data_IF_539742921199
#
_entry.id   IF_539742921199
#
_cell.length_a   1.000
_cell.length_b   1.000
_cell.length_c   1.000
_cell.angle_alpha   90.00
_cell.angle_beta   90.00
_cell.angle_gamma   90.00
#
_symmetry.space_group_name_H-M   'P 1'
#
loop_
_entity.id
_entity.type
_entity.pdbx_description
1 polymer ?
#
# COMPACT_ATOMS: atom_id res chain seq x y z
N UNK A 1 16.32 5.02 -24.01
CA UNK A 1 14.92 5.08 -24.43
C UNK A 1 14.80 3.63 -24.14
N UNK A 2 15.06 2.62 -23.48
CA UNK A 2 14.49 1.26 -23.73
C UNK A 2 13.77 0.86 -22.28
N UNK A 3 13.99 1.69 -20.78
CA UNK A 3 13.54 1.36 -19.92
C UNK A 3 11.69 1.46 -19.85
N UNK A 4 11.67 3.02 -20.71
CA UNK A 4 9.56 3.00 -20.75
C UNK A 4 8.83 1.98 -21.66
N UNK A 5 9.78 1.11 -22.16
CA UNK A 5 8.86 -0.24 -22.94
C UNK A 5 8.66 -1.23 -21.53
N UNK A 6 9.82 -1.30 -20.35
CA UNK A 6 9.24 -2.19 -19.74
C UNK A 6 8.52 -1.31 -18.59
N UNK A 7 8.10 -0.07 -18.28
CA UNK A 7 7.39 0.14 -17.28
C UNK A 7 6.40 0.14 -18.02
N UNK A 8 5.71 0.42 -19.51
CA UNK A 8 4.60 0.57 -19.72
C UNK A 8 3.85 -1.21 -20.31
N UNK A 9 4.70 -2.23 -19.83
CA UNK A 9 4.22 -3.19 -20.13
C UNK A 9 3.86 -3.88 -18.59
N UNK A 10 4.35 -3.61 -17.60
CA UNK A 10 4.33 -3.66 -16.12
C UNK A 10 2.79 -2.66 -15.68
N UNK A 11 2.44 -1.48 -16.82
CA UNK A 11 1.30 -0.49 -16.63
C UNK A 11 0.48 -1.38 -17.33
N UNK A 12 0.71 -2.13 -18.54
CA UNK A 12 -0.51 -2.30 -19.54
C UNK A 12 -2.16 -2.97 -19.56
N UNK A 13 -2.59 -1.87 -19.04
CA UNK A 13 -4.07 -2.04 -19.08
C UNK A 13 -4.96 -3.16 -19.28
N UNK A 14 -4.95 -3.39 -17.57
CA UNK A 14 -5.79 -4.42 -16.80
C UNK A 14 -7.37 -4.20 -17.95
N UNK A 15 -7.67 -5.19 -18.83
CA UNK A 15 -8.91 -5.50 -19.38
C UNK A 15 -9.90 -5.56 -18.35
N UNK A 16 -10.89 -4.45 -18.52
CA UNK A 16 -11.63 -3.96 -17.46
C UNK A 16 -12.87 -5.42 -17.24
N UNK A 17 -12.40 -5.79 -16.20
CA UNK A 17 -13.20 -7.09 -15.48
C UNK A 17 -14.43 -6.42 -15.39
N UNK A 18 -15.21 -6.99 -15.35
CA UNK A 18 -16.54 -6.53 -14.94
C UNK A 18 -17.01 -6.86 -13.76
N UNK A 19 -16.86 -5.77 -13.07
CA UNK A 19 -16.32 -5.81 -11.47
C UNK A 19 -18.23 -6.52 -11.02
N UNK A 20 -18.00 -7.02 -9.83
CA UNK A 20 -18.99 -7.57 -9.21
C UNK A 20 -19.83 -6.27 -8.11
N UNK A 21 -21.50 -6.72 -7.82
CA UNK A 21 -21.56 -5.40 -7.37
C UNK A 21 -21.04 -5.15 -6.23
N UNK A 22 -20.70 -6.28 -5.23
CA UNK A 22 -19.79 -5.88 -4.50
C UNK A 22 -18.47 -5.09 -4.64
N UNK A 23 -17.92 -5.69 -5.58
CA UNK A 23 -16.18 -4.80 -5.88
C UNK A 23 -16.86 -3.38 -6.21
N UNK A 24 -17.95 -3.13 -7.13
CA UNK A 24 -18.65 -1.88 -7.45
C UNK A 24 -18.76 -0.55 -6.29
N UNK A 25 -19.37 -1.33 -5.19
CA UNK A 25 -19.90 -0.70 -4.18
C UNK A 25 -18.40 -0.57 -3.29
N UNK A 26 -17.52 -1.07 -2.95
CA UNK A 26 -16.41 -1.24 -2.05
C UNK A 26 -15.42 0.17 -3.45
N UNK A 27 -15.26 0.07 -4.20
CA UNK A 27 -14.19 0.69 -5.17
C UNK A 27 -15.28 2.57 -5.05
N UNK A 28 -16.88 2.66 -5.18
CA UNK A 28 -17.12 3.92 -5.05
C UNK A 28 -16.44 4.44 -3.52
N UNK A 29 -17.25 3.22 -2.38
CA UNK A 29 -16.72 4.41 -1.08
C UNK A 29 -15.36 4.21 -1.14
N UNK A 30 -14.36 3.53 -1.56
CA UNK A 30 -12.63 3.92 -1.21
C UNK A 30 -12.46 5.23 -2.25
N UNK A 31 -13.38 5.14 -3.55
CA UNK A 31 -13.03 6.45 -4.28
C UNK A 31 -13.44 8.04 -3.71
N UNK A 32 -14.52 8.04 -2.75
CA UNK A 32 -14.97 9.00 -2.28
C UNK A 32 -13.93 9.06 -0.97
N UNK A 33 -13.50 8.65 -0.24
CA UNK A 33 -12.40 8.59 1.14
C UNK A 33 -11.31 9.22 0.52
N UNK A 34 -10.45 8.45 -0.50
CA UNK A 34 -9.43 8.61 -0.95
C UNK A 34 -9.31 9.83 -1.90
N UNK A 35 -10.04 10.28 -2.18
CA UNK A 35 -10.43 11.44 -3.11
C UNK A 35 -9.84 10.78 -4.36
N UNK A 36 -9.26 9.84 -4.70
CA UNK A 36 -8.77 9.23 -5.70
C UNK A 36 -8.95 7.87 -6.34
N UNK A 37 -9.22 7.66 -7.49
CA UNK A 37 -9.73 6.56 -8.66
C UNK A 37 -8.90 5.14 -7.98
N UNK A 38 -9.56 4.37 -7.60
CA UNK A 38 -9.71 3.43 -7.03
C UNK A 38 -9.21 2.10 -8.65
N UNK A 39 -8.12 1.63 -8.72
CA UNK A 39 -7.39 1.05 -10.25
C UNK A 39 -7.26 0.02 -10.18
N UNK A 40 -7.29 -0.84 -8.76
CA UNK A 40 -7.31 -2.23 -9.29
C UNK A 40 -7.75 -2.76 -7.75
N UNK A 41 -9.79 -2.96 -7.57
CA UNK A 41 -9.93 -3.25 -6.38
C UNK A 41 -9.53 -4.39 -6.02
N UNK A 42 -9.07 -5.55 -6.41
CA UNK A 42 -8.81 -7.02 -6.03
C UNK A 42 -7.46 -6.81 -5.29
N UNK A 43 -6.63 -5.56 -5.22
CA UNK A 43 -5.58 -5.33 -4.25
C UNK A 43 -6.04 -4.68 -2.37
N UNK A 44 -7.54 -3.96 -2.61
CA UNK A 44 -7.85 -3.21 -1.76
C UNK A 44 -9.05 -4.06 -0.91
N UNK A 45 -9.88 -5.35 -1.59
CA UNK A 45 -10.60 -6.84 -1.36
C UNK A 45 -9.13 -7.53 -0.13
N UNK A 46 -7.52 -7.62 -1.14
CA UNK A 46 -6.71 -8.37 -0.37
C UNK A 46 -6.33 -7.81 1.09
N UNK A 47 -6.49 -6.56 1.05
CA UNK A 47 -5.58 -5.81 2.03
C UNK A 47 -6.49 -5.70 3.20
N UNK A 48 -7.86 -5.78 2.83
CA UNK A 48 -9.45 -5.54 4.10
C UNK A 48 -9.59 -7.02 4.44
N UNK A 49 -8.84 -8.54 4.01
CA UNK A 49 -8.85 -9.67 4.05
C UNK A 49 -8.42 -9.90 5.20
N UNK A 50 -9.60 -10.76 6.00
CA UNK A 50 -9.51 -11.83 7.42
C UNK A 50 -8.26 -12.24 6.98
N UNK A 51 -7.06 -12.93 7.89
CA UNK A 51 -6.24 -13.98 8.08
C UNK A 51 -6.83 -15.23 7.92
N UNK A 52 -7.01 -15.52 6.73
CA UNK A 52 -7.65 -17.01 6.31
C UNK A 52 -6.49 -18.31 7.37
N UNK A 53 -7.55 -19.17 8.43
CA UNK A 53 -6.41 -19.78 9.29
C UNK A 53 -6.78 -21.15 8.32
N UNK A 54 -7.11 -21.44 7.25
CA UNK A 54 -7.31 -22.37 6.56
C UNK A 54 -6.55 -22.79 5.31
N UNK A 55 -5.73 -23.80 5.84
CA UNK A 55 -3.97 -24.18 4.41
C UNK A 55 -5.15 -24.81 3.03
N UNK A 56 -6.02 -24.29 2.58
CA UNK A 56 -6.70 -25.02 1.67
C UNK A 56 -7.62 -24.22 0.57
N UNK A 57 -7.47 -22.42 1.03
CA UNK A 57 -8.47 -21.83 0.17
C UNK A 57 -7.56 -20.69 -0.03
N UNK A 58 -7.17 -20.15 -1.30
CA UNK A 58 -6.11 -19.41 -1.81
C UNK A 58 -5.77 -18.61 -1.09
N UNK A 59 -4.12 -18.36 -1.35
CA UNK A 59 -3.18 -17.89 -1.10
C UNK A 59 -2.56 -16.15 -1.12
N UNK A 60 -4.44 -15.72 -0.91
CA UNK A 60 -4.46 -14.28 -0.76
C UNK A 60 -3.80 -14.02 0.99
N UNK A 61 -2.75 -13.37 0.51
CA UNK A 61 -1.92 -13.18 1.49
C UNK A 61 -1.51 -11.28 2.40
N UNK A 62 -3.07 -11.32 3.03
CA UNK A 62 -2.70 -9.32 3.33
C UNK A 62 -1.27 -8.99 3.65
N UNK A 63 -0.63 -9.78 4.32
CA UNK A 63 0.70 -9.80 5.02
C UNK A 63 1.92 -9.15 3.91
N UNK A 64 1.38 -9.93 2.99
CA UNK A 64 2.54 -9.67 1.51
C UNK A 64 1.97 -7.55 1.29
N UNK A 65 1.07 -7.61 1.22
CA UNK A 65 0.47 -6.26 1.28
C UNK A 65 1.04 -5.45 2.50
N UNK A 66 0.66 -5.93 3.04
CA UNK A 66 1.77 -5.40 5.08
C UNK A 66 2.77 -5.08 4.56
N UNK A 67 3.58 -6.32 4.55
CA UNK A 67 4.99 -6.03 4.38
C UNK A 67 5.60 -4.82 3.54
N UNK A 68 5.19 -4.78 2.27
CA UNK A 68 5.01 -3.95 1.25
C UNK A 68 4.60 -2.42 1.91
N UNK A 69 3.48 -2.40 2.01
CA UNK A 69 3.06 -0.93 2.84
C UNK A 69 3.66 -0.16 4.27
N UNK A 70 4.70 -1.23 5.34
CA UNK A 70 5.49 -1.04 6.05
C UNK A 70 6.55 -0.47 5.19
N UNK A 71 7.22 -1.39 4.14
CA UNK A 71 8.49 -0.68 3.60
C UNK A 71 7.92 1.19 2.95
N UNK A 72 7.25 0.78 2.19
CA UNK A 72 6.62 2.51 1.77
C UNK A 72 6.11 3.29 2.33
N UNK A 73 5.71 3.08 3.86
CA UNK A 73 5.70 4.39 4.58
C UNK A 73 6.67 4.84 5.13
N UNK A 74 7.36 3.43 5.54
CA UNK A 74 8.65 3.68 6.57
C UNK A 74 9.95 4.95 5.90
N UNK A 75 9.98 4.52 4.11
CA UNK A 75 10.20 5.38 3.33
C UNK A 75 9.77 6.50 3.19
N UNK A 76 8.31 7.06 2.98
CA UNK A 76 7.93 8.26 3.23
C UNK A 76 8.44 9.32 4.59
N UNK A 77 8.24 8.55 5.76
CA UNK A 77 8.44 8.78 6.92
C UNK A 77 9.92 9.32 7.04
N UNK A 78 11.06 8.53 6.34
CA UNK A 78 12.22 8.74 6.70
C UNK A 78 12.32 9.96 5.71
N UNK A 79 11.77 10.22 4.01
CA UNK A 79 12.47 11.10 3.22
C UNK A 79 11.61 12.36 3.87
N UNK A 80 10.44 12.42 4.73
CA UNK A 80 10.37 13.30 5.66
C UNK A 80 10.96 13.73 6.35
N UNK A 81 11.74 12.91 7.49
CA UNK A 81 12.33 12.92 8.34
C UNK A 81 13.76 14.34 8.10
N UNK A 82 14.24 13.46 7.40
CA UNK A 82 15.17 14.05 6.39
C UNK A 82 15.23 15.16 5.64
N UNK A 83 14.25 15.38 5.61
CA UNK A 83 13.91 16.70 4.81
C UNK A 83 13.38 17.97 5.90
N UNK A 84 13.00 17.71 6.96
CA UNK A 84 12.62 18.38 8.51
C UNK A 84 13.87 18.66 8.91
N UNK A 85 14.41 17.60 9.35
CA UNK A 85 16.00 17.67 10.21
C UNK A 85 16.83 17.66 9.83
N UNK A 86 17.72 18.80 8.91
CA UNK A 86 18.51 18.25 7.89
C UNK A 86 19.92 18.61 8.36
N UNK A 87 20.08 19.16 10.06
CA UNK A 87 21.20 18.69 10.90
C UNK A 87 21.39 17.74 11.71
N UNK A 88 20.02 17.22 11.85
CA UNK A 88 20.32 16.16 12.82
C UNK A 88 20.59 14.60 12.42
N UNK A 89 21.44 13.84 13.07
CA UNK A 89 22.44 12.93 12.69
C UNK A 89 21.48 12.04 12.58
N UNK A 90 21.89 10.66 12.33
CA UNK A 90 21.64 9.20 12.00
C UNK A 90 20.66 8.89 13.22
N UNK A 91 20.88 8.96 14.27
CA UNK A 91 20.51 7.88 15.79
C UNK A 91 19.27 9.02 16.00
N UNK A 92 19.37 10.04 16.02
CA UNK A 92 17.68 11.15 16.16
C UNK A 92 17.10 10.70 15.24
N UNK A 93 17.29 10.62 13.72
CA UNK A 93 16.34 10.02 12.74
C UNK A 93 15.37 8.95 13.19
N UNK A 94 16.35 8.13 13.41
CA UNK A 94 16.03 6.64 14.08
C UNK A 94 15.33 6.70 14.73
N UNK A 95 15.52 7.41 16.13
CA UNK A 95 14.35 7.61 16.96
C UNK A 95 13.44 8.24 16.63
N UNK A 96 13.04 9.13 16.21
CA UNK A 96 11.74 9.96 15.85
C UNK A 96 10.96 9.07 14.57
N UNK A 97 11.70 8.19 13.72
CA UNK A 97 11.31 7.35 12.93
C UNK A 97 10.28 5.90 13.83
N UNK A 98 11.09 4.78 14.74
CA UNK A 98 10.30 4.81 15.71
C UNK A 98 9.44 5.18 16.41
N UNK A 99 9.41 6.02 17.08
CA UNK A 99 8.12 6.69 17.21
C UNK A 99 6.99 7.19 16.46
N UNK A 100 7.24 7.44 15.51
CA UNK A 100 5.93 7.85 14.18
C UNK A 100 5.55 6.16 13.52
N UNK A 101 6.66 5.93 13.66
CA UNK A 101 6.18 4.60 12.48
C UNK A 101 6.23 3.39 13.42
N UNK A 102 5.16 3.08 14.68
CA UNK A 102 5.10 1.63 15.34
C UNK A 102 3.41 1.46 15.61
N UNK A 103 3.54 0.14 16.13
CA UNK A 103 2.04 -0.40 15.74
C UNK A 103 1.22 0.46 16.59
N UNK A 104 1.41 0.87 17.63
CA UNK A 104 0.78 1.78 18.84
C UNK A 104 -0.35 2.98 17.99
N UNK A 105 0.98 3.50 16.67
CA UNK A 105 0.17 4.84 15.93
C UNK A 105 -0.41 4.29 14.62
N UNK A 106 -0.35 2.95 14.46
CA UNK A 106 -0.61 2.77 13.10
C UNK A 106 -1.76 1.87 13.09
N UNK A 107 -2.08 1.09 14.12
CA UNK A 107 -3.22 -0.22 14.49
C UNK A 107 -4.49 0.43 15.65
#
# INVERSE_FOLDING_TARGET
MELQKYFSKFLLKQRKRKLTERDYFLSTELNKMLGAEVQNVALYREAFSLKSSSKNQDNSNYERLEFLGDSVLGTIISCHLFQTYPKANEGYLTQMKSKIVNRKNLN
#
